data_IF_032652068323
#
_entry.id   IF_032652068323
#
_cell.length_a   1.000
_cell.length_b   1.000
_cell.length_c   1.000
_cell.angle_alpha   90.00
_cell.angle_beta   90.00
_cell.angle_gamma   90.00
#
_symmetry.space_group_name_H-M   'P 1'
#
loop_
_entity.id
_entity.type
_entity.pdbx_description
1 polymer ?
#
# COMPACT_ATOMS: atom_id res chain seq x y z
N UNK A 1 25.48 10.47 -27.19
CA UNK A 1 24.52 9.40 -27.32
C UNK A 1 23.18 10.99 -27.75
N UNK A 2 22.83 10.79 -29.17
CA UNK A 2 21.95 11.34 -29.55
C UNK A 2 20.53 11.64 -29.15
N UNK A 3 19.86 12.42 -29.25
CA UNK A 3 18.19 12.70 -28.31
C UNK A 3 17.28 11.99 -29.09
N UNK A 4 17.80 11.49 -30.19
CA UNK A 4 16.83 10.58 -31.41
C UNK A 4 17.07 9.20 -30.03
N UNK A 5 18.44 9.26 -29.69
CA UNK A 5 18.34 7.02 -28.78
C UNK A 5 17.85 7.45 -27.25
N UNK A 6 17.49 8.40 -27.13
CA UNK A 6 16.66 8.55 -25.89
C UNK A 6 15.40 8.89 -26.23
N UNK A 7 14.63 8.80 -26.88
CA UNK A 7 13.47 8.53 -27.24
C UNK A 7 12.94 7.50 -27.65
N UNK A 8 13.89 6.49 -28.58
CA UNK A 8 13.69 5.37 -29.01
C UNK A 8 13.49 4.48 -28.01
N UNK A 9 14.15 4.14 -27.02
CA UNK A 9 13.86 3.18 -26.12
C UNK A 9 12.24 3.03 -25.42
N UNK A 10 11.96 4.76 -25.09
CA UNK A 10 10.85 4.38 -24.19
C UNK A 10 9.68 4.18 -25.58
N UNK A 11 9.70 4.39 -26.51
CA UNK A 11 8.46 4.32 -27.53
C UNK A 11 8.91 2.99 -27.98
N UNK A 12 9.86 2.48 -27.98
CA UNK A 12 9.94 0.71 -28.30
C UNK A 12 9.39 -0.44 -27.51
N UNK A 13 9.44 0.26 -25.95
CA UNK A 13 8.38 0.02 -24.80
C UNK A 13 6.90 0.24 -24.86
N UNK A 14 6.75 1.83 -25.61
CA UNK A 14 5.45 2.25 -25.52
C UNK A 14 4.57 1.29 -26.59
N UNK A 15 5.35 0.84 -27.78
CA UNK A 15 4.14 0.73 -28.59
C UNK A 15 3.81 -0.49 -28.34
N UNK A 16 4.45 -1.69 -27.96
CA UNK A 16 3.72 -3.00 -27.64
C UNK A 16 2.70 -2.86 -26.97
N UNK A 17 3.03 -2.35 -25.56
CA UNK A 17 2.06 -1.79 -24.96
C UNK A 17 0.87 -1.20 -25.37
N UNK A 18 1.09 -0.17 -26.23
CA UNK A 18 -0.04 0.28 -27.09
C UNK A 18 -0.68 -0.71 -27.49
N UNK A 19 -0.29 -1.83 -28.88
CA UNK A 19 -0.86 -2.76 -29.27
C UNK A 19 -1.24 -3.75 -28.80
N UNK A 20 -1.28 -3.83 -27.33
CA UNK A 20 -1.77 -4.61 -26.22
C UNK A 20 -3.19 -3.93 -25.81
N UNK A 21 -3.35 -2.60 -25.48
CA UNK A 21 -4.53 -2.57 -25.31
C UNK A 21 -5.48 -2.86 -26.29
N UNK A 22 -6.77 -3.79 -25.63
CA UNK A 22 -7.65 -4.48 -26.53
C UNK A 22 -8.60 -3.60 -27.46
N UNK A 23 -7.96 -3.99 -28.67
CA UNK A 23 -9.31 -3.01 -29.63
C UNK A 23 -10.70 -2.78 -29.22
N UNK A 24 -11.14 -4.30 -28.40
CA UNK A 24 -12.13 -3.52 -27.52
C UNK A 24 -12.56 -2.90 -26.53
N UNK A 25 -11.74 -1.41 -26.80
CA UNK A 25 -12.63 -0.60 -26.09
C UNK A 25 -14.24 -0.24 -25.99
N UNK A 26 -14.24 -0.99 -24.63
CA UNK A 26 -15.84 -0.67 -24.25
C UNK A 26 -15.96 0.86 -24.11
N UNK A 27 -16.93 1.56 -25.06
CA UNK A 27 -17.23 2.82 -25.66
C UNK A 27 -17.90 3.51 -24.34
N UNK A 28 -18.41 2.83 -23.61
CA UNK A 28 -19.11 2.99 -22.12
C UNK A 28 -18.25 3.25 -21.10
N UNK A 29 -16.61 3.39 -21.78
CA UNK A 29 -15.62 3.78 -20.36
C UNK A 29 -15.97 5.32 -20.41
N UNK A 30 -15.35 6.12 -21.39
CA UNK A 30 -15.72 7.43 -21.31
C UNK A 30 -17.08 8.36 -20.74
N UNK A 31 -18.03 7.22 -21.34
CA UNK A 31 -19.83 7.71 -21.08
C UNK A 31 -19.71 7.24 -19.61
N UNK A 32 -18.94 6.51 -18.69
CA UNK A 32 -18.75 6.19 -17.62
C UNK A 32 -18.32 7.60 -16.70
N UNK A 33 -16.65 7.47 -16.95
CA UNK A 33 -16.18 8.91 -16.69
C UNK A 33 -17.07 10.65 -16.59
N UNK A 34 -17.71 10.49 -17.84
CA UNK A 34 -18.30 11.44 -17.94
C UNK A 34 -19.61 11.65 -17.21
N UNK A 35 -20.00 10.64 -16.65
CA UNK A 35 -21.24 10.14 -15.74
C UNK A 35 -20.35 10.72 -14.50
N UNK A 36 -19.52 9.87 -14.20
CA UNK A 36 -18.68 10.39 -12.51
C UNK A 36 -18.40 11.91 -12.19
N UNK A 37 -17.82 12.50 -13.74
CA UNK A 37 -17.42 14.22 -13.45
C UNK A 37 -18.94 14.64 -13.49
N UNK A 38 -20.24 14.82 -14.04
CA UNK A 38 -21.45 15.16 -13.87
C UNK A 38 -22.37 15.00 -12.00
N UNK A 39 -21.81 13.41 -11.52
CA UNK A 39 -22.44 13.66 -10.68
C UNK A 39 -21.47 14.30 -9.08
N UNK A 40 -20.04 13.94 -10.11
CA UNK A 40 -18.86 15.05 -8.69
C UNK A 40 -19.21 15.98 -8.39
N UNK A 41 -19.95 17.17 -9.59
CA UNK A 41 -20.98 18.41 -9.57
C UNK A 41 -22.42 18.58 -8.84
N UNK A 42 -22.86 17.31 -8.80
CA UNK A 42 -24.10 17.18 -8.22
C UNK A 42 -24.07 16.42 -7.07
N UNK A 43 -23.63 17.33 -5.87
CA UNK A 43 -23.90 16.32 -4.71
C UNK A 43 -25.14 16.18 -3.94
N UNK A 44 -25.66 15.03 -3.60
CA UNK A 44 -26.74 13.82 -3.38
C UNK A 44 -26.94 14.92 -1.92
N UNK A 45 -27.84 15.24 -1.97
CA UNK A 45 -28.34 15.93 -0.30
C UNK A 45 -29.51 14.97 0.09
N UNK A 46 -29.03 13.64 -0.03
CA UNK A 46 -29.83 12.68 0.65
C UNK A 46 -28.76 12.37 1.94
N UNK A 47 -29.78 12.64 3.63
CA UNK A 47 -29.11 12.02 4.84
C UNK A 47 -29.08 10.90 4.43
N UNK A 48 -29.29 10.12 4.07
CA UNK A 48 -28.99 8.89 4.04
C UNK A 48 -27.68 8.44 3.78
N UNK A 49 -27.33 8.85 2.55
CA UNK A 49 -26.31 9.11 1.73
C UNK A 49 -25.05 9.61 2.54
N UNK A 50 -25.53 10.62 3.30
CA UNK A 50 -24.78 12.11 3.75
C UNK A 50 -24.03 11.67 5.46
N UNK A 51 -25.22 10.10 5.65
CA UNK A 51 -24.80 9.69 6.84
C UNK A 51 -23.66 8.42 6.97
N UNK A 52 -23.93 8.12 5.60
CA UNK A 52 -23.30 6.65 5.32
C UNK A 52 -21.86 7.03 5.14
N UNK A 53 -21.92 8.00 4.08
CA UNK A 53 -20.35 8.54 3.78
C UNK A 53 -19.36 9.36 5.08
N UNK A 54 -20.35 9.80 6.37
CA UNK A 54 -19.78 10.50 7.42
C UNK A 54 -19.03 9.19 8.18
N UNK A 55 -19.93 8.33 7.84
CA UNK A 55 -19.79 6.60 8.85
C UNK A 55 -18.30 5.89 7.68
N UNK A 56 -18.15 6.05 6.38
CA UNK A 56 -17.30 5.78 5.55
C UNK A 56 -16.13 6.33 5.99
N UNK A 57 -15.85 8.01 6.30
CA UNK A 57 -15.05 8.75 6.41
C UNK A 57 -14.46 8.22 8.06
N UNK A 58 -15.21 7.79 9.33
CA UNK A 58 -14.79 7.80 10.17
C UNK A 58 -14.02 6.38 10.23
N UNK A 59 -14.50 5.41 9.74
CA UNK A 59 -13.63 3.96 9.54
C UNK A 59 -12.67 4.23 8.87
N UNK A 60 -12.31 5.24 7.67
CA UNK A 60 -11.23 5.01 7.38
C UNK A 60 -10.13 5.48 7.91
N UNK A 61 -10.30 7.26 8.73
CA UNK A 61 -9.63 7.86 9.53
C UNK A 61 -8.71 6.67 10.58
N UNK A 62 -10.05 6.05 11.50
CA UNK A 62 -9.82 4.90 12.19
C UNK A 62 -8.39 4.16 12.16
N UNK A 63 -9.10 3.14 10.87
CA UNK A 63 -7.89 2.47 10.22
C UNK A 63 -6.79 2.92 10.17
N UNK A 64 -6.82 4.26 9.38
CA UNK A 64 -5.73 5.34 9.39
C UNK A 64 -4.81 5.28 10.36
N UNK A 65 -5.13 5.86 11.68
CA UNK A 65 -4.76 5.88 13.05
C UNK A 65 -4.42 4.85 13.44
N UNK A 66 -4.67 3.60 13.19
CA UNK A 66 -4.63 2.07 13.85
C UNK A 66 -3.42 1.60 12.97
N UNK A 67 -3.66 1.91 11.71
CA UNK A 67 -2.62 1.17 11.27
C UNK A 67 -0.67 2.38 11.19
N UNK A 68 -0.79 3.76 11.43
CA UNK A 68 0.31 4.45 12.42
C UNK A 68 0.39 3.65 13.17
N UNK A 69 0.30 3.82 14.36
CA UNK A 69 0.00 3.69 15.71
C UNK A 69 1.03 2.18 15.73
N UNK A 70 0.16 0.85 15.07
CA UNK A 70 0.60 -0.14 14.79
C UNK A 70 2.40 -0.47 13.89
N UNK A 71 2.19 0.47 12.98
CA UNK A 71 3.74 0.56 11.82
C UNK A 71 4.76 1.45 13.06
N UNK A 72 4.38 2.28 13.91
CA UNK A 72 5.15 2.61 14.90
C UNK A 72 5.76 2.30 16.20
N UNK A 73 4.80 1.57 16.67
CA UNK A 73 5.10 0.35 17.58
C UNK A 73 6.00 -0.90 17.09
N UNK A 74 5.41 -1.17 15.82
CA UNK A 74 6.06 -1.97 15.64
C UNK A 74 7.93 -1.89 14.72
N UNK A 75 7.78 -0.61 14.16
CA UNK A 75 8.88 0.02 14.01
C UNK A 75 10.19 0.00 15.13
N UNK A 76 9.44 0.82 16.37
CA UNK A 76 10.48 1.09 17.29
C UNK A 76 10.82 -0.36 18.02
N UNK A 77 9.76 -1.23 18.46
CA UNK A 77 10.40 -2.69 18.70
C UNK A 77 11.45 -3.11 17.77
N UNK A 78 10.80 -3.02 16.27
CA UNK A 78 12.01 -3.92 15.44
C UNK A 78 13.20 -2.72 15.51
N UNK A 79 13.16 -2.18 15.63
CA UNK A 79 14.79 -0.83 15.48
C UNK A 79 15.42 -1.25 16.53
N UNK A 80 14.70 -0.86 17.73
CA UNK A 80 15.62 -1.42 19.05
C UNK A 80 16.18 -3.05 19.25
N UNK A 81 15.36 -3.97 19.02
CA UNK A 81 16.14 -5.57 18.89
C UNK A 81 16.70 -5.96 17.45
N UNK A 82 16.80 -4.93 16.46
CA UNK A 82 17.70 -4.98 15.44
C UNK A 82 18.68 -4.05 15.45
N UNK A 83 18.95 -3.14 16.80
CA UNK A 83 20.57 -2.64 17.18
C UNK A 83 21.45 -3.61 17.79
N UNK A 84 22.79 -3.65 16.93
CA UNK A 84 23.66 -4.24 17.43
C UNK A 84 24.03 -4.42 18.74
N UNK A 85 23.96 -2.76 19.76
CA UNK A 85 24.13 -2.65 20.65
C UNK A 85 23.70 -3.24 21.73
N UNK A 86 21.72 -3.62 21.64
CA UNK A 86 21.25 -3.92 22.22
C UNK A 86 21.35 -5.12 21.85
N UNK A 87 21.87 -6.20 21.12
CA UNK A 87 22.36 -7.50 20.57
C UNK A 87 23.37 -8.16 20.94
N UNK A 88 24.52 -7.11 21.33
CA UNK A 88 25.58 -7.55 21.77
C UNK A 88 25.56 -7.34 23.39
N UNK A 89 24.82 -6.36 23.77
CA UNK A 89 24.58 -5.86 25.33
C UNK A 89 23.86 -6.93 25.91
N UNK A 90 22.85 -7.93 25.49
CA UNK A 90 21.83 -9.04 25.65
C UNK A 90 22.38 -10.09 25.94
N UNK A 91 22.57 -10.39 24.48
CA UNK A 91 23.56 -12.06 23.77
C UNK A 91 24.75 -12.20 23.78
N UNK A 92 25.87 -10.98 23.98
CA UNK A 92 26.87 -11.32 23.99
C UNK A 92 27.33 -11.31 22.06
N UNK A 93 26.63 -11.05 21.63
CA UNK A 93 27.21 -11.90 19.65
C UNK A 93 25.98 -10.54 18.64
N UNK A 94 26.05 -10.15 17.61
CA UNK A 94 25.71 -8.94 16.95
C UNK A 94 24.24 -10.28 16.03
N UNK A 95 24.62 -11.93 15.90
CA UNK A 95 23.73 -12.62 15.32
C UNK A 95 22.53 -11.99 15.19
N UNK A 96 21.56 -12.05 16.63
CA UNK A 96 20.39 -11.53 16.57
C UNK A 96 19.88 -10.68 15.75
N UNK A 97 20.68 -9.74 15.97
CA UNK A 97 20.40 -8.44 15.27
C UNK A 97 20.17 -8.56 13.45
N UNK A 98 21.33 -8.98 13.17
CA UNK A 98 21.73 -9.48 11.92
C UNK A 98 20.69 -10.28 11.06
N UNK A 99 20.36 -11.19 12.04
CA UNK A 99 19.26 -12.22 11.52
C UNK A 99 17.42 -11.54 11.54
N UNK A 100 17.65 -10.79 12.49
CA UNK A 100 16.16 -9.96 12.25
C UNK A 100 16.44 -8.63 10.71
N UNK A 101 17.32 -7.89 11.16
CA UNK A 101 17.14 -7.36 9.62
C UNK A 101 17.27 -7.85 9.04
N UNK A 102 17.82 -9.29 8.05
CA UNK A 102 17.24 -10.13 7.27
C UNK A 102 15.67 -10.13 7.17
N UNK A 103 15.32 -10.79 8.25
CA UNK A 103 13.71 -11.06 7.77
C UNK A 103 12.90 -10.05 8.12
N UNK A 104 13.14 -8.43 8.30
CA UNK A 104 12.47 -7.40 7.98
C UNK A 104 13.06 -6.60 6.65
N UNK A 105 13.34 -7.26 5.79
CA UNK A 105 13.50 -7.23 4.48
C UNK A 105 12.53 -7.53 3.89
N UNK A 106 11.96 -8.68 4.10
CA UNK A 106 10.61 -9.31 4.20
C UNK A 106 9.43 -8.88 3.56
N UNK A 107 8.81 -8.30 5.09
CA UNK A 107 7.51 -7.28 4.78
C UNK A 107 7.92 -5.61 4.01
N UNK A 108 8.89 -5.36 3.92
CA UNK A 108 9.41 -4.17 3.36
C UNK A 108 9.89 -4.52 1.53
N UNK A 109 10.00 -5.79 1.57
CA UNK A 109 9.91 -6.32 -0.18
C UNK A 109 8.68 -5.76 -0.96
N UNK A 110 7.95 -6.05 -0.28
CA UNK A 110 6.48 -6.24 -0.66
C UNK A 110 5.67 -5.13 -0.98
N UNK A 111 4.67 -5.08 -1.79
CA UNK A 111 3.70 -3.79 -1.58
C UNK A 111 2.51 -4.34 -0.54
N UNK A 112 2.40 -3.05 0.09
CA UNK A 112 0.82 -2.74 0.65
C UNK A 112 -0.27 -3.69 0.21
N UNK A 113 -0.52 -3.66 -1.09
CA UNK A 113 -1.53 -3.96 -2.00
C UNK A 113 -1.26 -6.08 -2.03
N UNK A 114 -0.12 -6.36 -2.00
CA UNK A 114 0.41 -7.70 -1.92
C UNK A 114 -0.15 -7.87 -0.55
N UNK A 115 0.21 -7.75 1.11
CA UNK A 115 -0.26 -7.72 1.63
C UNK A 115 -1.27 -7.83 2.32
N UNK A 116 -1.92 -6.90 1.41
CA UNK A 116 -3.63 -6.59 1.65
C UNK A 116 -4.10 -8.21 1.04
N UNK A 117 -3.83 -8.42 -0.33
CA UNK A 117 -4.61 -9.52 -0.42
C UNK A 117 -4.24 -11.20 -0.35
N UNK A 118 -2.67 -11.12 0.22
CA UNK A 118 -2.15 -12.31 1.07
C UNK A 118 -3.61 -12.46 2.86
N UNK A 119 -3.76 -11.37 3.28
CA UNK A 119 -4.00 -11.30 4.91
C UNK A 119 -5.78 -11.31 4.44
N UNK A 120 -6.51 -10.86 2.91
CA UNK A 120 -7.51 -10.74 3.03
C UNK A 120 -7.95 -12.28 2.75
N UNK A 121 -7.12 -12.95 1.92
CA UNK A 121 -7.48 -14.80 1.68
C UNK A 121 -7.35 -15.69 3.36
N UNK A 122 -6.49 -15.00 4.08
CA UNK A 122 -6.00 -15.66 5.15
C UNK A 122 -7.27 -15.55 6.50
N UNK A 123 -7.48 -14.17 6.46
CA UNK A 123 -8.38 -13.31 7.84
C UNK A 123 -9.87 -13.02 7.15
N UNK A 124 -10.19 -13.17 6.00
CA UNK A 124 -11.41 -12.48 5.12
C UNK A 124 -12.11 -11.41 5.17
N UNK A 125 -13.20 -10.97 5.02
CA UNK A 125 -13.40 -9.40 5.13
C UNK A 125 -13.34 -8.86 6.08
N UNK A 126 -12.25 -8.39 6.95
CA UNK A 126 -12.06 -8.20 7.90
C UNK A 126 -11.53 -6.57 8.38
N UNK A 127 -11.74 -5.71 9.08
CA UNK A 127 -10.80 -3.98 8.93
C UNK A 127 -9.30 -4.65 9.86
N UNK A 128 -9.27 -5.29 9.98
CA UNK A 128 -7.71 -5.79 10.54
C UNK A 128 -7.00 -5.95 9.54
N UNK A 129 -7.41 -6.47 8.54
CA UNK A 129 -6.63 -6.75 7.17
C UNK A 129 -6.11 -5.45 6.76
N UNK A 130 -7.00 -4.62 6.22
CA UNK A 130 -6.21 -3.42 6.51
C UNK A 130 -5.26 -2.51 7.19
N UNK A 131 -5.72 -2.64 8.60
CA UNK A 131 -4.82 -2.43 9.24
C UNK A 131 -3.30 -2.94 9.48
N UNK A 132 -3.13 -4.05 9.64
CA UNK A 132 -2.10 -5.11 9.00
C UNK A 132 -1.76 -4.95 7.70
N UNK A 133 -2.53 -4.96 6.61
CA UNK A 133 -1.75 -4.92 5.41
C UNK A 133 -1.16 -3.65 5.23
N UNK A 134 -1.53 -2.85 5.92
CA UNK A 134 -0.49 -1.31 5.87
C UNK A 134 0.57 -1.07 7.22
N UNK A 135 0.21 -1.87 8.17
CA UNK A 135 1.21 -1.79 9.53
C UNK A 135 2.53 -2.81 9.31
N UNK A 136 2.51 -3.88 8.60
CA UNK A 136 4.07 -4.71 8.28
C UNK A 136 4.41 -4.44 7.60
N UNK A 137 4.71 -3.83 6.41
CA UNK A 137 5.38 -3.26 5.06
C UNK A 137 5.98 -1.90 6.39
N UNK A 138 5.08 -1.15 6.56
CA UNK A 138 5.71 0.55 7.17
C UNK A 138 6.20 0.13 8.32
N UNK A 139 5.89 -0.54 9.53
CA UNK A 139 6.48 -1.21 10.59
C UNK A 139 8.04 -1.83 10.31
N UNK A 140 8.23 -2.41 9.25
CA UNK A 140 9.31 -3.02 8.90
C UNK A 140 10.33 -1.87 8.55
N UNK A 141 9.59 -0.84 7.47
CA UNK A 141 10.42 -0.05 7.08
C UNK A 141 11.52 1.21 8.03
N UNK A 142 10.24 1.46 9.30
CA UNK A 142 10.84 2.14 10.40
C UNK A 142 11.75 1.39 11.14
N UNK A 143 12.16 0.44 11.09
CA UNK A 143 12.76 -0.98 11.95
C UNK A 143 13.89 -0.59 11.90
#
# INVERSE_FOLDING_TARGET
MSPAGQLLLPALVLLPLLALLPASWHGGGFDLIGQFLVAAVQPSTDPALIAASLRGIAVTVAVALWSWLFSLLLGVIGGVLSAEVVSCTLWGCSWPALLLRRVLVIPRSLHELLWGLILLQLLGLHPAVAVLAIALPYGALFA
#
